data_IF_384490532273
#
_entry.id   IF_384490532273
#
_cell.length_a   1.000
_cell.length_b   1.000
_cell.length_c   1.000
_cell.angle_alpha   90.00
_cell.angle_beta   90.00
_cell.angle_gamma   90.00
#
_symmetry.space_group_name_H-M   'P 1'
#
loop_
_entity.id
_entity.type
_entity.pdbx_description
1 polymer ?
#
# COMPACT_ATOMS: atom_id res chain seq x y z
N UNK A 1 30.65 35.72 26.38
CA UNK A 1 30.67 34.98 25.03
C UNK A 1 30.30 33.84 25.56
N UNK A 2 28.57 33.64 25.45
CA UNK A 2 27.95 32.26 25.55
C UNK A 2 27.12 32.42 24.44
N UNK A 3 27.37 32.30 23.46
CA UNK A 3 26.32 32.44 22.22
C UNK A 3 27.06 31.02 21.35
N UNK A 4 27.19 30.16 21.79
CA UNK A 4 28.04 29.17 21.01
C UNK A 4 27.55 27.68 20.98
N UNK A 5 26.90 27.90 22.23
CA UNK A 5 26.30 26.28 22.78
C UNK A 5 25.04 25.83 22.54
N UNK A 6 24.61 26.91 21.98
CA UNK A 6 22.76 26.68 21.67
C UNK A 6 22.55 25.65 20.06
N UNK A 7 23.69 25.72 19.40
CA UNK A 7 23.40 25.79 17.94
C UNK A 7 23.43 24.34 18.08
N UNK A 8 24.24 23.22 18.55
CA UNK A 8 24.83 22.00 18.63
C UNK A 8 23.49 21.19 18.92
N UNK A 9 22.91 21.38 19.85
CA UNK A 9 21.75 20.98 19.89
C UNK A 9 20.43 20.77 19.77
N UNK A 10 19.82 21.60 18.57
CA UNK A 10 18.83 21.47 17.71
C UNK A 10 19.24 20.93 16.67
N UNK A 11 20.36 19.80 16.48
CA UNK A 11 20.24 18.73 15.02
C UNK A 11 20.36 17.77 15.22
N UNK A 12 20.44 17.34 17.08
CA UNK A 12 20.29 15.80 17.38
C UNK A 12 19.22 15.51 17.63
N UNK A 13 18.35 16.26 17.56
CA UNK A 13 16.57 15.59 17.98
C UNK A 13 16.03 14.75 16.97
N UNK A 14 16.83 14.86 15.12
CA UNK A 14 16.01 14.48 14.40
C UNK A 14 16.40 12.71 14.12
N UNK A 15 17.33 11.94 14.98
CA UNK A 15 17.44 11.08 14.34
C UNK A 15 17.03 9.39 15.63
N UNK A 16 15.99 9.75 15.40
CA UNK A 16 15.17 8.75 16.45
C UNK A 16 14.04 8.05 15.42
N UNK A 17 14.40 6.82 15.16
CA UNK A 17 13.34 5.72 14.70
C UNK A 17 12.92 5.78 13.49
N UNK A 18 13.62 5.96 12.23
CA UNK A 18 13.25 5.78 11.05
C UNK A 18 12.28 3.78 10.63
N UNK A 19 12.04 3.70 11.87
CA UNK A 19 11.63 1.82 11.38
C UNK A 19 10.49 2.07 11.79
N UNK A 20 9.24 3.12 12.10
CA UNK A 20 8.22 3.24 12.28
C UNK A 20 7.20 3.56 10.76
N UNK A 21 7.98 4.67 9.85
CA UNK A 21 7.38 4.86 9.31
C UNK A 21 6.49 4.42 7.79
N UNK A 22 6.64 3.31 7.50
CA UNK A 22 5.15 2.72 6.71
C UNK A 22 3.77 2.66 7.36
N UNK A 23 4.03 1.79 8.39
CA UNK A 23 2.86 1.23 9.29
C UNK A 23 2.04 2.50 9.47
N UNK A 24 3.12 3.62 10.22
CA UNK A 24 2.30 4.83 10.50
C UNK A 24 2.08 6.07 9.29
N UNK A 25 2.65 5.51 7.93
CA UNK A 25 1.98 6.27 6.02
C UNK A 25 0.57 5.22 6.30
N UNK A 26 0.48 3.96 6.41
CA UNK A 26 -0.52 3.55 6.21
C UNK A 26 -1.92 3.60 7.20
N UNK A 27 -1.36 3.98 8.32
CA UNK A 27 -2.29 4.53 9.37
C UNK A 27 -3.18 6.01 9.00
N UNK A 28 -1.94 7.00 8.74
CA UNK A 28 -2.43 8.30 8.11
C UNK A 28 -3.47 8.06 7.10
N UNK A 29 -2.98 7.35 6.00
CA UNK A 29 -4.03 6.99 5.24
C UNK A 29 -5.71 6.55 5.47
N UNK A 30 -5.29 5.45 6.45
CA UNK A 30 -6.35 5.27 7.07
C UNK A 30 -7.45 6.27 7.62
N UNK A 31 -6.54 6.70 8.38
CA UNK A 31 -7.61 8.67 9.10
C UNK A 31 -8.09 9.09 8.20
N UNK A 32 -6.94 9.39 7.16
CA UNK A 32 -7.87 10.34 5.98
C UNK A 32 -9.04 9.97 5.22
N UNK A 33 -8.82 8.52 5.08
CA UNK A 33 -10.19 7.89 4.20
C UNK A 33 -11.39 7.55 5.27
N UNK A 34 -11.06 7.29 6.71
CA UNK A 34 -12.30 7.74 7.76
C UNK A 34 -13.15 8.62 7.59
N UNK A 35 -12.17 10.04 7.86
CA UNK A 35 -12.71 11.28 7.68
C UNK A 35 -13.13 11.98 6.24
N UNK A 36 -13.60 10.72 5.43
CA UNK A 36 -13.82 11.30 3.93
C UNK A 36 -12.96 12.08 3.32
N UNK A 37 -11.73 11.83 3.48
CA UNK A 37 -10.72 12.91 2.80
C UNK A 37 -10.01 12.09 1.83
N UNK A 38 -10.96 12.07 0.74
CA UNK A 38 -10.16 10.66 -0.23
C UNK A 38 -8.95 11.16 -0.96
N UNK A 39 -8.59 12.42 -1.54
CA UNK A 39 -7.80 13.20 -2.26
C UNK A 39 -6.30 13.14 -1.09
N UNK A 40 -6.67 13.36 0.16
CA UNK A 40 -5.58 13.20 1.10
C UNK A 40 -4.72 11.67 1.58
N UNK A 41 -5.97 10.92 1.59
CA UNK A 41 -6.16 9.38 1.77
C UNK A 41 -4.82 9.24 0.45
N UNK A 42 -5.37 9.12 -0.90
CA UNK A 42 -4.89 8.96 -1.70
C UNK A 42 -3.46 9.43 -2.01
N UNK A 43 -3.20 10.21 -1.48
CA UNK A 43 -1.84 11.27 -1.88
C UNK A 43 -0.61 10.55 -0.86
N UNK A 44 -1.64 10.01 0.67
CA UNK A 44 -0.75 9.13 1.67
C UNK A 44 -0.60 7.93 0.88
N UNK A 45 -1.11 7.13 0.31
CA UNK A 45 -1.08 5.97 -0.34
C UNK A 45 -0.40 5.68 -1.17
N UNK A 46 0.03 6.80 -2.04
CA UNK A 46 0.90 6.86 -3.63
C UNK A 46 2.71 6.94 -3.32
N UNK A 47 2.37 7.90 -2.03
CA UNK A 47 3.90 7.82 -0.85
C UNK A 47 4.16 6.43 -0.84
N UNK A 48 3.07 6.10 -0.28
CA UNK A 48 3.74 4.38 0.25
C UNK A 48 3.78 3.40 -0.86
N UNK A 49 3.62 3.61 -1.51
CA UNK A 49 3.54 1.93 -2.92
C UNK A 49 4.53 1.99 -3.33
N UNK A 50 5.86 2.55 -3.34
CA UNK A 50 7.22 2.11 -3.49
C UNK A 50 7.58 1.32 -2.23
N UNK A 51 7.29 1.16 -1.59
CA UNK A 51 7.25 0.79 -0.25
C UNK A 51 6.95 -0.46 0.25
N UNK A 52 5.35 -0.99 -0.38
CA UNK A 52 4.62 -2.22 0.10
C UNK A 52 5.39 -2.82 0.48
N UNK A 53 6.57 -3.47 -0.23
CA UNK A 53 7.15 -4.93 0.57
C UNK A 53 7.50 -5.09 1.82
N UNK A 54 7.80 -4.10 2.26
CA UNK A 54 8.38 -3.73 3.82
C UNK A 54 7.07 -3.68 4.67
N UNK A 55 5.97 -3.74 4.48
CA UNK A 55 4.51 -4.14 5.04
C UNK A 55 4.12 -5.63 4.92
N UNK A 56 3.45 -5.96 6.43
CA UNK A 56 3.60 -6.99 6.52
C UNK A 56 2.40 -7.66 5.54
N UNK A 57 1.86 -9.06 5.74
CA UNK A 57 0.99 -9.97 4.71
C UNK A 57 -0.57 -8.72 4.76
N UNK A 58 -0.83 -8.86 5.74
CA UNK A 58 -1.76 -8.57 6.78
C UNK A 58 -1.71 -6.52 5.90
N UNK A 59 -1.09 -6.08 6.22
CA UNK A 59 -1.09 -4.51 6.11
C UNK A 59 -1.14 -4.24 4.55
N UNK A 60 -0.60 -5.22 3.63
CA UNK A 60 -0.70 -4.60 2.45
C UNK A 60 -1.79 -5.56 2.12
N UNK A 61 -2.30 -5.99 2.60
CA UNK A 61 -3.86 -6.26 2.40
C UNK A 61 -4.93 -5.04 2.50
N UNK A 62 -4.69 -4.87 3.46
CA UNK A 62 -5.18 -3.27 4.34
C UNK A 62 -5.19 -2.08 3.19
N UNK A 63 -3.80 -1.82 2.82
CA UNK A 63 -3.74 -1.24 1.80
C UNK A 63 -4.35 -1.38 0.75
N UNK A 64 -4.16 -2.30 0.10
CA UNK A 64 -4.90 -2.84 -0.90
C UNK A 64 -6.41 -2.66 -1.28
N UNK A 65 -7.05 -2.61 0.03
CA UNK A 65 -8.51 -2.44 0.21
C UNK A 65 -8.42 -0.61 0.51
N UNK A 66 -7.70 -0.34 1.34
CA UNK A 66 -8.32 0.97 1.33
C UNK A 66 -7.94 1.68 0.12
N UNK A 67 -6.50 1.67 -0.86
CA UNK A 67 -6.54 2.16 -1.85
C UNK A 67 -7.37 2.00 -3.04
N UNK A 68 -7.48 0.90 -3.00
CA UNK A 68 -9.13 0.22 -4.02
C UNK A 68 -10.13 1.12 -3.48
N UNK A 69 -10.72 1.47 -2.20
CA UNK A 69 -11.81 2.26 -1.59
C UNK A 69 -11.89 3.60 -2.17
N UNK A 70 -10.19 4.10 -1.98
CA UNK A 70 -10.13 5.34 -2.33
C UNK A 70 -10.26 6.15 -3.98
N UNK A 71 -9.56 4.78 -4.50
CA UNK A 71 -9.87 5.24 -6.02
C UNK A 71 -11.27 5.13 -5.86
N UNK A 72 -12.48 3.84 -5.76
CA UNK A 72 -13.57 3.62 -5.74
C UNK A 72 -14.05 5.28 -5.77
N UNK A 73 -14.17 5.68 -4.35
CA UNK A 73 -15.07 6.93 -4.16
C UNK A 73 -14.78 8.08 -5.18
N UNK A 74 -13.26 8.41 -5.32
CA UNK A 74 -12.96 9.32 -6.40
C UNK A 74 -13.71 9.59 -7.50
N UNK A 75 -13.93 7.65 -8.12
CA UNK A 75 -14.25 7.52 -9.88
C UNK A 75 -13.17 7.15 -10.03
N UNK A 76 -12.13 6.74 -10.22
CA UNK A 76 -10.92 6.29 -10.39
C UNK A 76 -11.49 4.37 -10.51
N UNK A 77 -12.28 4.22 -11.70
CA UNK A 77 -12.61 2.83 -11.82
C UNK A 77 -12.06 1.95 -11.87
N UNK A 78 -11.11 1.86 -12.94
CA UNK A 78 -9.91 0.88 -13.15
C UNK A 78 -8.98 0.74 -12.13
N UNK A 79 -8.22 1.50 -11.71
CA UNK A 79 -7.53 1.64 -10.74
C UNK A 79 -7.84 0.90 -8.97
N UNK A 80 -9.57 1.10 -8.72
CA UNK A 80 -10.26 0.92 -7.94
C UNK A 80 -10.54 -0.90 -7.91
N UNK A 81 -10.64 -1.22 -9.33
CA UNK A 81 -11.04 -2.56 -9.74
C UNK A 81 -9.76 -3.11 -9.34
N UNK A 82 -8.47 -2.78 -9.87
CA UNK A 82 -7.35 -3.38 -9.41
C UNK A 82 -6.90 -3.64 -8.19
N UNK A 83 -6.95 -3.15 -7.08
CA UNK A 83 -6.60 -2.86 -6.08
C UNK A 83 -7.32 -3.69 -4.79
N UNK A 84 -8.97 -3.27 -5.19
CA UNK A 84 -10.09 -4.29 -4.64
C UNK A 84 -9.67 -5.56 -5.05
N UNK A 85 -9.63 -6.09 -6.44
CA UNK A 85 -9.39 -7.65 -6.72
C UNK A 85 -8.32 -7.95 -6.09
N UNK A 86 -7.27 -7.03 -6.00
CA UNK A 86 -5.67 -7.64 -5.01
C UNK A 86 -5.90 -8.23 -3.87
N UNK A 87 -7.08 -6.91 -3.03
CA UNK A 87 -7.15 -7.43 -1.92
C UNK A 87 -8.50 -8.67 -1.86
N UNK A 88 -9.45 -8.73 -2.40
CA UNK A 88 -9.84 -9.91 -2.73
C UNK A 88 -8.98 -11.21 -2.71
N UNK A 89 -8.09 -10.75 -3.56
CA UNK A 89 -7.41 -12.53 -3.84
C UNK A 89 -6.55 -12.93 -2.39
N UNK A 90 -5.74 -11.76 -2.02
CA UNK A 90 -5.06 -11.72 -0.66
C UNK A 90 -6.01 -12.64 0.37
N UNK A 91 -7.07 -12.41 0.49
CA UNK A 91 -7.93 -12.78 1.26
C UNK A 91 -8.83 -14.25 0.85
N UNK A 92 -8.84 -14.21 -0.31
CA UNK A 92 -9.13 -16.09 -0.64
C UNK A 92 -7.77 -16.84 -0.33
N UNK A 93 -6.08 -16.32 -0.51
CA UNK A 93 -5.29 -16.87 -0.28
C UNK A 93 -4.53 -16.92 1.19
N UNK A 94 -5.30 -16.27 2.03
CA UNK A 94 -5.01 -16.22 3.42
C UNK A 94 -6.47 -15.75 4.09
N UNK A 95 -7.34 -16.77 4.60
CA UNK A 95 -8.86 -16.07 4.65
C UNK A 95 -8.45 -15.27 6.22
N UNK A 96 -8.85 -13.69 6.54
CA UNK A 96 -9.10 -13.40 7.89
C UNK A 96 -7.76 -12.24 8.26
N UNK A 97 -7.51 -11.86 6.67
CA UNK A 97 -6.27 -10.64 6.51
C UNK A 97 -7.42 -9.48 6.72
N UNK A 98 -8.31 -8.92 5.87
CA UNK A 98 -9.37 -8.72 6.10
C UNK A 98 -10.38 -8.10 7.23
N UNK A 99 -10.70 -7.49 7.42
CA UNK A 99 -12.06 -7.29 8.87
C UNK A 99 -13.35 -7.84 8.11
N UNK A 100 -14.35 -8.45 8.64
CA UNK A 100 -15.51 -8.75 7.53
C UNK A 100 -16.32 -7.55 7.08
N UNK A 101 -16.26 -6.32 7.65
CA UNK A 101 -17.00 -5.56 7.10
C UNK A 101 -16.72 -5.15 5.57
N UNK A 102 -15.35 -5.24 5.66
CA UNK A 102 -14.04 -4.64 4.84
C UNK A 102 -14.36 -5.97 3.32
N UNK A 103 -14.15 -7.07 3.42
CA UNK A 103 -14.70 -7.84 2.73
C UNK A 103 -15.77 -7.80 1.88
N UNK A 104 -17.10 -7.27 2.93
CA UNK A 104 -18.61 -7.11 2.33
C UNK A 104 -18.44 -5.96 1.35
N UNK A 105 -17.98 -4.91 1.60
CA UNK A 105 -17.55 -3.78 1.12
C UNK A 105 -17.00 -4.37 -0.46
N UNK A 106 -15.78 -4.78 -0.24
CA UNK A 106 -14.93 -4.93 -1.20
C UNK A 106 -15.78 -5.76 -2.24
N UNK A 107 -16.57 -6.86 -2.16
CA UNK A 107 -17.23 -7.98 -3.13
C UNK A 107 -18.21 -6.85 -3.84
N UNK A 108 -19.37 -6.12 -2.77
CA UNK A 108 -19.81 -5.14 -3.32
C UNK A 108 -19.71 -4.23 -4.43
N UNK A 109 -18.45 -3.64 -4.26
CA UNK A 109 -17.89 -2.62 -5.16
C UNK A 109 -17.09 -3.17 -6.45
N UNK A 110 -16.38 -4.37 -6.03
CA UNK A 110 -16.49 -5.05 -6.95
C UNK A 110 -17.40 -5.29 -8.14
N UNK A 111 -18.33 -5.94 -7.90
CA UNK A 111 -19.71 -6.17 -8.38
C UNK A 111 -20.09 -5.33 -9.10
N UNK A 112 -20.08 -3.56 -8.00
CA UNK A 112 -20.99 -2.59 -9.08
C UNK A 112 -19.95 -2.27 -10.10
N UNK A 113 -18.47 -2.44 -9.51
CA UNK A 113 -17.72 -1.78 -11.09
C UNK A 113 -17.63 -2.95 -12.25
N UNK A 114 -17.41 -4.45 -12.03
CA UNK A 114 -17.90 -5.61 -13.03
C UNK A 114 -18.99 -5.43 -13.79
N UNK A 115 -20.58 -4.94 -13.28
CA UNK A 115 -21.70 -4.56 -14.14
C UNK A 115 -21.32 -3.74 -15.21
N UNK A 116 -21.02 -2.46 -14.71
CA UNK A 116 -20.20 -1.85 -16.01
C UNK A 116 -19.67 -2.31 -16.93
N UNK A 117 -18.46 -3.20 -16.74
CA UNK A 117 -17.79 -3.47 -17.92
C UNK A 117 -18.08 -4.23 -18.74
N UNK A 118 -19.63 -5.53 -18.14
CA UNK A 118 -20.00 -6.49 -18.57
C UNK A 118 -21.34 -5.81 -19.11
N UNK A 119 -21.97 -4.94 -18.45
CA UNK A 119 -23.04 -4.62 -19.40
C UNK A 119 -22.95 -3.44 -20.55
N UNK A 120 -22.28 -2.80 -20.13
CA UNK A 120 -21.41 -1.34 -21.30
C UNK A 120 -20.99 -2.14 -22.47
N UNK A 121 -20.00 -3.05 -21.97
CA UNK A 121 -19.45 -3.70 -23.22
C UNK A 121 -20.18 -4.67 -23.48
N UNK A 122 -21.25 -5.39 -23.33
CA UNK A 122 -22.00 -6.42 -24.00
C UNK A 122 -23.18 -5.48 -25.21
N UNK A 123 -23.52 -3.92 -24.36
CA UNK A 123 -24.16 -3.07 -25.13
C UNK A 123 -23.62 -2.58 -26.25
N UNK A 124 -22.35 -2.05 -26.10
CA UNK A 124 -21.21 -1.30 -27.14
C UNK A 124 -21.35 -2.57 -28.42
N UNK A 125 -20.70 -4.27 -28.07
CA UNK A 125 -21.49 -5.13 -29.12
C UNK A 125 -22.38 -5.49 -29.86
N UNK A 126 -23.43 -5.74 -29.17
CA UNK A 126 -24.76 -5.45 -29.70
C UNK A 126 -25.38 -4.54 -30.78
N UNK A 127 -24.83 -3.31 -30.34
CA UNK A 127 -25.26 -2.22 -31.40
C UNK A 127 -24.35 -2.18 -32.47
N UNK A 128 -25.04 -2.01 -34.09
CA UNK A 128 -24.58 -2.16 -34.91
C UNK A 128 -24.18 -0.69 -35.50
N UNK A 129 -22.79 -1.16 -35.42
CA UNK A 129 -21.87 -0.47 -35.44
C UNK A 129 -22.02 0.71 -37.05
N UNK A 130 -22.49 1.57 -36.66
CA UNK A 130 -22.90 2.79 -37.92
C UNK A 130 -21.37 2.97 -38.73
N UNK A 131 -21.15 2.59 -40.45
CA UNK A 131 -20.40 2.57 -40.85
C UNK A 131 -20.01 3.96 -41.39
N UNK A 132 -20.44 5.22 -40.78
CA UNK A 132 -19.96 6.68 -40.71
C UNK A 132 -18.98 6.80 -40.09
N UNK A 133 -18.71 6.58 -38.63
CA UNK A 133 -17.67 6.38 -37.63
C UNK A 133 -16.52 5.72 -37.85
N UNK A 134 -15.87 5.71 -39.32
CA UNK A 134 -14.50 5.71 -39.45
C UNK A 134 -13.67 6.50 -39.89
N UNK A 135 -12.87 7.66 -39.39
CA UNK A 135 -12.23 8.44 -39.23
C UNK A 135 -11.35 7.68 -40.86
N UNK A 136 -11.01 8.17 -42.06
CA UNK A 136 -10.43 7.61 -43.34
C UNK A 136 -9.18 7.49 -42.55
N UNK A 137 -8.39 6.47 -42.50
CA UNK A 137 -7.33 6.15 -42.32
C UNK A 137 -6.54 6.05 -43.58
N UNK A 138 -5.30 7.04 -43.32
CA UNK A 138 -4.65 7.53 -44.71
C UNK A 138 -4.09 6.10 -44.81
N UNK A 139 -3.34 4.93 -45.97
CA UNK A 139 -3.07 4.22 -46.36
C UNK A 139 -1.42 3.52 -45.67
N UNK A 140 -1.63 3.03 -45.16
CA UNK A 140 0.04 2.12 -44.81
C UNK A 140 1.00 2.30 -44.98
N UNK A 141 2.15 2.74 -44.45
CA UNK A 141 3.48 2.17 -44.92
C UNK A 141 3.85 1.52 -43.91
N UNK A 142 4.23 0.17 -45.68
CA UNK A 142 4.05 -1.37 -45.26
C UNK A 142 5.43 -1.62 -44.30
N UNK A 143 5.30 -2.73 -43.54
CA UNK A 143 6.15 -3.20 -42.51
C UNK A 143 7.34 -3.97 -43.41
N UNK A 144 8.90 -3.70 -43.79
CA UNK A 144 9.76 -4.31 -44.10
C UNK A 144 10.57 -5.33 -43.08
N UNK A 145 10.06 -6.51 -43.78
CA UNK A 145 10.66 -7.51 -43.11
C UNK A 145 11.93 -7.83 -43.65
N UNK A 146 13.31 -7.65 -42.88
CA UNK A 146 14.56 -8.19 -43.21
C UNK A 146 15.63 -7.60 -41.82
N UNK A 147 16.19 -7.87 -40.51
CA UNK A 147 16.84 -9.38 -40.63
C UNK A 147 17.29 -9.42 -39.25
N UNK A 148 16.99 -11.03 -38.33
CA UNK A 148 17.55 -11.03 -37.14
C UNK A 148 19.58 -11.45 -38.13
N UNK A 149 20.16 -11.01 -36.80
CA UNK A 149 21.17 -12.20 -36.42
C UNK A 149 21.78 -12.10 -35.39
N UNK A 150 21.52 -13.16 -34.34
CA UNK A 150 22.18 -13.58 -33.27
C UNK A 150 23.70 -12.78 -32.45
N UNK A 151 23.59 -12.37 -31.05
CA UNK A 151 24.46 -12.83 -30.94
C UNK A 151 24.11 -12.80 -28.78
N UNK A 152 24.27 -13.45 -28.50
CA UNK A 152 24.93 -13.85 -27.11
C UNK A 152 26.03 -14.25 -27.07
N UNK A 153 27.31 -14.41 -26.31
CA UNK A 153 26.94 -14.28 -25.13
C UNK A 153 27.92 -13.66 -24.38
N UNK A 154 27.57 -13.14 -22.57
CA UNK A 154 28.45 -13.41 -21.71
C UNK A 154 30.25 -12.49 -21.22
N UNK A 155 29.96 -11.19 -20.51
CA UNK A 155 31.17 -11.15 -19.91
C UNK A 155 30.40 -10.50 -18.59
N UNK A 156 30.66 -11.26 -16.94
CA UNK A 156 31.55 -11.49 -16.21
C UNK A 156 32.57 -10.77 -15.98
N UNK A 157 32.08 -9.67 -15.06
CA UNK A 157 32.94 -9.08 -14.23
C UNK A 157 32.47 -8.95 -13.00
N UNK A 158 32.28 -9.71 -12.33
CA UNK A 158 33.21 -9.56 -10.48
C UNK A 158 34.72 -9.35 -10.30
N UNK A 159 35.24 -8.21 -9.67
CA UNK A 159 35.66 -9.42 -8.00
C UNK A 159 35.55 -8.20 -7.45
N UNK A 160 35.62 -8.77 -6.04
CA UNK A 160 35.65 -8.69 -4.59
C UNK A 160 36.19 -6.98 -4.37
N UNK A 161 35.69 -6.82 -3.24
CA UNK A 161 36.56 -6.26 -1.60
C UNK A 161 35.87 -6.77 -0.37
N UNK A 162 36.15 -7.73 -0.11
CA UNK A 162 35.80 -7.63 1.44
C UNK A 162 37.57 -8.02 2.32
N UNK A 163 37.82 -7.92 3.44
CA UNK A 163 37.07 -7.57 4.73
C UNK A 163 37.84 -6.10 5.62
N UNK A 164 37.13 -6.59 7.16
CA UNK A 164 37.64 -6.16 8.11
C UNK A 164 37.09 -4.69 8.68
N UNK A 165 37.02 -4.36 9.92
CA UNK A 165 37.44 -4.84 10.70
C UNK A 165 36.40 -5.46 12.07
N UNK A 166 36.28 -6.86 12.86
CA UNK A 166 36.04 -6.86 14.23
C UNK A 166 35.31 -5.94 15.17
N UNK A 167 34.66 -5.61 16.11
CA UNK A 167 35.21 -5.37 17.41
C UNK A 167 33.68 -5.48 18.07
N UNK A 168 33.89 -6.70 18.52
CA UNK A 168 32.43 -7.33 19.86
C UNK A 168 33.47 -6.55 20.57
N UNK A 169 32.45 -6.07 21.61
CA UNK A 169 32.68 -6.55 23.32
C UNK A 169 31.16 -6.84 23.42
N UNK A 170 30.99 -7.56 24.50
CA UNK A 170 29.66 -7.82 25.34
C UNK A 170 29.05 -6.60 26.27
N UNK A 171 27.45 -6.93 26.89
CA UNK A 171 27.50 -6.63 27.72
C UNK A 171 25.85 -7.05 27.84
N UNK A 172 25.41 -8.01 28.58
CA UNK A 172 24.10 -7.99 28.51
C UNK A 172 23.38 -7.19 29.76
N UNK A 173 22.71 -6.18 29.85
CA UNK A 173 21.76 -6.18 30.90
C UNK A 173 20.12 -6.65 31.26
N UNK A 174 20.37 -8.02 32.21
CA UNK A 174 19.70 -7.79 33.20
C UNK A 174 17.80 -7.72 33.41
N UNK A 175 17.49 -8.30 33.67
CA UNK A 175 15.79 -8.38 33.97
C UNK A 175 14.88 -7.18 33.95
N UNK A 176 14.19 -6.60 33.45
CA UNK A 176 13.45 -5.86 33.61
C UNK A 176 12.74 -6.26 35.05
N UNK A 177 12.10 -5.32 35.98
CA UNK A 177 11.33 -6.21 36.44
C UNK A 177 9.70 -6.03 36.52
N UNK A 178 9.08 -7.04 37.17
CA UNK A 178 7.73 -7.29 36.92
C UNK A 178 6.86 -5.72 37.34
N UNK A 179 5.96 -5.47 35.98
CA UNK A 179 5.18 -4.28 36.44
C UNK A 179 4.02 -4.68 38.12
N UNK A 180 4.23 -3.78 39.16
CA UNK A 180 3.46 -3.89 40.21
C UNK A 180 1.93 -3.88 40.04
N UNK A 181 1.21 -4.41 40.52
CA UNK A 181 0.07 -5.05 41.17
C UNK A 181 -0.70 -3.91 40.98
N UNK A 182 -1.78 -3.62 40.05
CA UNK A 182 -2.54 -2.27 39.97
C UNK A 182 -3.48 -2.97 41.26
N UNK A 183 -4.01 -1.15 41.72
CA UNK A 183 -4.82 -1.10 43.17
C UNK A 183 -6.62 -1.40 42.76
N UNK A 184 -6.74 -2.46 43.86
CA UNK A 184 -8.40 -3.32 43.64
C UNK A 184 -8.97 -1.74 43.47
N UNK A 185 -10.43 -2.09 42.43
CA UNK A 185 -11.13 -1.65 42.27
C UNK A 185 -12.12 -1.10 43.95
N UNK A 186 -12.39 -0.05 44.38
CA UNK A 186 -13.33 0.50 45.35
C UNK A 186 -14.87 -0.38 45.38
N UNK A 187 -15.40 -0.91 46.58
CA UNK A 187 -16.37 -1.76 46.72
C UNK A 187 -17.64 -0.46 46.38
N UNK A 188 -18.46 -0.92 45.13
CA UNK A 188 -19.52 -0.58 44.98
C UNK A 188 -20.50 -0.36 45.96
N UNK A 189 -21.26 0.75 46.21
CA UNK A 189 -22.32 1.04 47.09
C UNK A 189 -24.08 0.11 47.09
N UNK A 190 -24.00 -0.18 48.14
CA UNK A 190 -24.92 -1.27 48.49
C UNK A 190 -26.22 -0.66 47.94
N UNK A 191 -27.60 -1.29 46.81
CA UNK A 191 -28.73 -0.90 47.00
C UNK A 191 -29.43 -0.34 48.21
N UNK A 192 -29.76 0.68 47.87
CA UNK A 192 -31.24 1.54 49.11
C UNK A 192 -32.47 0.63 49.00
N UNK A 193 -32.40 0.52 50.05
CA UNK A 193 -34.35 -0.33 50.12
C UNK A 193 -35.59 0.47 50.39
#
# INVERSE_FOLDING_TARGET
MRAGMAVVVAVLVGAVCACTTYRDQLVRGQEAFELNQHDRALAHFRNLEPDLERLSTTERAQYAYLRGMTDYRIGYRADARHWLALAQAMEETSPGLLPVDWKTRTGEALHDLNRVVYDDGIAALGAPRKASDVPAAAPASAPASASAPASAPASASAPASAPASASAPASAPASAPAPASAPAPAPAPAPAR
#
